data_IF_786719553388
#
_entry.id   IF_786719553388
#
_cell.length_a   1.000
_cell.length_b   1.000
_cell.length_c   1.000
_cell.angle_alpha   90.00
_cell.angle_beta   90.00
_cell.angle_gamma   90.00
#
_symmetry.space_group_name_H-M   'P 1'
#
loop_
_entity.id
_entity.type
_entity.pdbx_description
1 polymer ?
#
# COMPACT_ATOMS: atom_id res chain seq x y z
N UNK A 1 12.56 -2.55 -21.95
CA UNK A 1 12.83 -3.60 -21.11
C UNK A 1 12.65 -4.02 -19.25
N UNK A 2 12.03 -5.05 -19.70
CA UNK A 2 11.31 -4.89 -18.18
C UNK A 2 11.56 -5.71 -17.41
N UNK A 3 11.53 -4.90 -16.41
CA UNK A 3 11.26 -5.97 -15.03
C UNK A 3 10.76 -4.99 -13.71
N UNK A 4 9.43 -5.45 -13.62
CA UNK A 4 8.10 -5.42 -12.80
C UNK A 4 8.67 -6.74 -11.80
N UNK A 5 9.63 -6.76 -10.97
CA UNK A 5 9.81 -7.30 -9.64
C UNK A 5 8.88 -7.45 -8.44
N UNK A 6 7.59 -7.59 -8.23
CA UNK A 6 6.78 -7.47 -7.35
C UNK A 6 7.12 -8.27 -6.29
N UNK A 7 7.82 -8.48 -5.13
CA UNK A 7 7.44 -9.56 -4.57
C UNK A 7 6.66 -9.83 -3.19
N UNK A 8 6.13 -11.04 -3.46
CA UNK A 8 5.50 -11.10 -2.16
C UNK A 8 5.50 -12.17 -1.29
N UNK A 9 6.03 -12.17 -0.61
CA UNK A 9 6.27 -13.46 0.49
C UNK A 9 4.96 -13.78 1.33
N UNK A 10 4.57 -14.71 1.29
CA UNK A 10 3.15 -15.04 2.11
C UNK A 10 3.99 -16.74 2.53
N UNK A 11 3.82 -16.82 3.82
CA UNK A 11 3.79 -18.13 4.40
C UNK A 11 2.42 -18.57 4.32
N UNK A 12 1.80 -19.54 3.95
CA UNK A 12 0.32 -20.03 3.84
C UNK A 12 0.76 -21.39 4.33
N UNK A 13 0.09 -21.95 5.43
CA UNK A 13 0.01 -23.36 5.66
C UNK A 13 -1.06 -23.96 4.54
N UNK A 14 -0.11 -25.07 3.68
CA UNK A 14 -1.34 -26.23 3.02
C UNK A 14 -1.34 -27.26 3.52
N UNK A 15 -3.38 -26.93 3.99
CA UNK A 15 -3.67 -28.59 3.90
C UNK A 15 -4.05 -29.09 2.75
N UNK A 16 -3.44 -30.30 2.30
CA UNK A 16 -3.59 -31.28 1.40
C UNK A 16 -4.80 -32.10 1.79
N UNK A 17 -5.61 -31.84 1.08
CA UNK A 17 -7.10 -32.78 1.04
C UNK A 17 -7.66 -33.44 -0.36
N UNK A 18 -6.49 -34.47 -0.96
CA UNK A 18 -6.98 -35.04 -2.01
C UNK A 18 -8.72 -35.31 -2.27
N UNK A 19 -9.17 -34.65 -3.18
CA UNK A 19 -10.31 -34.86 -3.84
C UNK A 19 -10.66 -35.87 -4.96
N UNK A 20 -11.58 -36.65 -4.99
CA UNK A 20 -11.78 -37.65 -5.92
C UNK A 20 -12.58 -36.83 -7.00
N UNK A 21 -12.70 -37.10 -8.27
CA UNK A 21 -13.31 -36.82 -8.84
C UNK A 21 -14.44 -37.21 -9.40
N UNK A 22 -15.57 -36.95 -9.26
CA UNK A 22 -16.77 -36.99 -9.40
C UNK A 22 -17.60 -36.49 -10.54
N UNK A 23 -17.71 -36.64 -11.49
CA UNK A 23 -18.43 -35.68 -12.54
C UNK A 23 -19.92 -34.78 -12.36
N UNK A 24 -19.88 -33.77 -11.95
CA UNK A 24 -20.83 -33.19 -11.59
C UNK A 24 -20.57 -31.61 -11.93
N UNK A 25 -21.55 -31.05 -13.10
CA UNK A 25 -21.57 -29.33 -13.10
C UNK A 25 -20.98 -28.62 -11.83
N UNK A 26 -19.49 -28.08 -11.93
CA UNK A 26 -18.49 -27.19 -10.64
C UNK A 26 -19.64 -26.31 -10.58
N UNK A 27 -19.66 -25.78 -8.80
CA UNK A 27 -20.22 -24.40 -8.48
C UNK A 27 -19.35 -23.76 -9.20
N UNK A 28 -20.45 -22.89 -9.93
CA UNK A 28 -20.11 -21.14 -10.38
C UNK A 28 -19.15 -20.70 -8.87
N UNK A 29 -17.94 -20.66 -9.41
CA UNK A 29 -17.22 -19.73 -8.60
C UNK A 29 -17.82 -18.19 -8.81
N UNK A 30 -18.25 -17.85 -7.98
CA UNK A 30 -18.84 -16.09 -8.07
C UNK A 30 -17.43 -15.72 -7.77
N UNK A 31 -16.66 -15.53 -7.87
CA UNK A 31 -15.44 -14.20 -7.52
C UNK A 31 -16.42 -13.32 -6.86
N UNK A 32 -16.41 -13.22 -5.40
CA UNK A 32 -16.91 -11.87 -5.08
C UNK A 32 -16.09 -10.78 -5.38
N UNK A 33 -16.31 -9.54 -6.24
CA UNK A 33 -15.48 -8.69 -6.35
C UNK A 33 -15.32 -8.06 -4.52
N UNK A 34 -14.23 -8.30 -3.93
CA UNK A 34 -13.95 -7.45 -3.09
C UNK A 34 -14.15 -5.87 -3.14
N UNK A 35 -14.93 -5.14 -1.94
CA UNK A 35 -15.20 -3.48 -2.67
C UNK A 35 -13.74 -2.97 -1.51
N UNK A 36 -12.68 -2.23 -2.20
CA UNK A 36 -11.88 -1.62 -1.31
C UNK A 36 -12.67 -0.96 0.24
N UNK A 37 -13.31 -0.64 -0.26
CA UNK A 37 -13.85 -0.29 1.60
C UNK A 37 -14.44 -1.18 2.51
N UNK A 38 -14.39 -2.31 2.04
CA UNK A 38 -14.48 -3.04 3.43
C UNK A 38 -13.49 -4.08 3.76
N UNK A 39 -12.13 -3.27 3.43
CA UNK A 39 -10.82 -3.67 3.81
C UNK A 39 -10.99 -3.18 5.36
N UNK A 40 -10.37 -3.32 6.83
CA UNK A 40 -10.21 -3.00 7.52
C UNK A 40 -9.09 -1.46 7.54
N UNK A 41 -9.64 -0.71 8.29
CA UNK A 41 -8.46 0.77 7.79
C UNK A 41 -8.23 0.80 9.06
N UNK A 42 -6.80 1.53 8.99
CA UNK A 42 -5.64 1.28 10.02
C UNK A 42 -6.05 2.45 11.03
N UNK A 43 -6.37 2.30 11.95
CA UNK A 43 -6.90 3.01 13.65
C UNK A 43 -5.26 3.13 14.38
N UNK A 44 -5.70 3.86 14.91
CA UNK A 44 -4.76 4.17 16.26
C UNK A 44 -3.09 4.40 15.80
N UNK A 45 -2.94 4.92 14.64
CA UNK A 45 -1.45 4.92 14.07
C UNK A 45 -1.03 6.60 14.10
N UNK A 46 -0.11 7.05 15.40
CA UNK A 46 -0.09 8.23 15.15
C UNK A 46 1.28 8.87 13.95
N UNK A 47 1.21 9.85 13.47
CA UNK A 47 1.67 9.91 12.57
C UNK A 47 1.18 9.64 10.96
N UNK A 48 0.38 8.39 10.98
CA UNK A 48 0.01 7.73 9.65
C UNK A 48 -0.31 9.01 8.76
N UNK A 49 0.66 8.41 7.62
CA UNK A 49 0.84 9.49 6.17
C UNK A 49 -0.02 8.75 5.05
N UNK A 50 -0.32 7.17 4.85
CA UNK A 50 -0.75 6.50 3.82
C UNK A 50 -1.06 4.92 4.04
N UNK A 51 -1.60 4.04 3.41
CA UNK A 51 -1.31 2.65 3.99
C UNK A 51 -1.62 2.31 2.50
N UNK A 52 -1.12 0.78 2.18
CA UNK A 52 -1.30 0.11 0.86
C UNK A 52 -2.22 -0.63 1.50
N UNK A 53 -3.29 -1.19 0.65
CA UNK A 53 -4.15 -2.76 0.90
C UNK A 53 -4.18 -3.44 -0.20
N UNK A 54 -4.28 -4.83 -0.25
CA UNK A 54 -4.40 -5.68 -1.51
C UNK A 54 -5.12 -6.62 -1.26
N UNK A 55 -6.05 -7.21 -2.25
CA UNK A 55 -7.04 -8.51 -2.42
C UNK A 55 -6.41 -9.51 -3.25
N UNK A 56 -6.14 -10.45 -2.26
CA UNK A 56 -7.41 -10.85 -1.60
C UNK A 56 -6.81 -11.05 -0.13
N UNK A 57 -6.01 -9.86 0.36
CA UNK A 57 -5.24 -10.04 2.20
C UNK A 57 -5.43 -9.09 2.52
N UNK A 58 -6.36 -9.51 3.68
CA UNK A 58 -6.68 -8.54 4.33
C UNK A 58 -5.65 -7.63 5.24
N UNK A 59 -4.06 -8.19 5.40
CA UNK A 59 -3.22 -7.36 5.71
C UNK A 59 -2.52 -5.84 5.48
N UNK A 60 -2.41 -4.76 5.98
CA UNK A 60 -2.26 -3.39 5.42
C UNK A 60 -0.94 -3.40 6.00
N UNK A 61 -0.28 -2.84 4.86
CA UNK A 61 0.94 -1.80 4.70
C UNK A 61 0.39 -0.57 5.16
N UNK A 62 1.34 -0.04 6.47
CA UNK A 62 1.14 1.53 6.73
C UNK A 62 2.76 1.78 6.79
N UNK A 63 2.13 3.21 6.06
CA UNK A 63 3.31 4.08 6.39
C UNK A 63 3.04 5.44 7.00
N UNK A 64 3.87 5.63 8.11
CA UNK A 64 3.80 6.28 9.35
C UNK A 64 5.03 7.20 9.01
N UNK A 65 4.98 8.30 9.46
CA UNK A 65 6.00 9.38 9.82
C UNK A 65 6.94 9.03 10.78
N UNK A 66 8.81 8.82 10.31
CA UNK A 66 9.19 8.45 11.14
C UNK A 66 10.08 9.65 11.78
N UNK A 67 9.96 9.81 13.50
CA UNK A 67 10.26 10.62 13.74
C UNK A 67 10.90 10.56 15.18
N UNK A 68 11.93 11.07 15.88
CA UNK A 68 13.06 10.22 16.76
C UNK A 68 12.36 11.00 18.23
N UNK A 69 12.95 10.26 19.32
CA UNK A 69 12.80 10.95 20.54
C UNK A 69 12.44 12.42 20.58
N UNK A 70 13.31 13.27 19.84
CA UNK A 70 13.10 14.18 20.05
C UNK A 70 12.02 15.44 19.29
N UNK A 71 11.04 14.21 18.83
CA UNK A 71 9.87 14.31 17.70
C UNK A 71 10.39 15.56 16.44
N UNK A 72 11.90 14.70 16.32
CA UNK A 72 12.40 15.67 15.00
C UNK A 72 12.06 14.50 13.79
N UNK A 73 11.56 14.36 12.85
CA UNK A 73 11.83 13.90 11.23
C UNK A 73 12.74 13.46 10.91
N UNK A 74 13.15 11.85 10.98
CA UNK A 74 14.56 11.18 10.26
C UNK A 74 14.84 11.86 9.26
N UNK A 75 16.42 12.19 8.46
CA UNK A 75 16.25 12.52 6.96
C UNK A 75 16.72 11.88 6.41
N UNK A 76 16.96 10.59 6.93
CA UNK A 76 17.72 9.49 6.35
C UNK A 76 16.39 8.63 5.71
N UNK A 77 15.66 8.50 6.91
CA UNK A 77 14.65 7.75 6.60
C UNK A 77 13.09 8.60 7.22
N UNK A 78 12.62 9.36 6.45
CA UNK A 78 11.39 10.23 6.87
C UNK A 78 10.62 9.32 6.96
N UNK A 79 10.12 8.30 6.44
CA UNK A 79 8.65 7.22 6.23
C UNK A 79 9.53 5.99 7.13
N UNK A 80 8.84 5.42 8.55
CA UNK A 80 8.82 4.39 8.75
C UNK A 80 7.25 3.08 8.10
N UNK A 81 7.74 2.14 7.72
CA UNK A 81 6.67 1.28 7.24
C UNK A 81 6.96 -0.45 7.38
N UNK A 82 5.09 -0.61 8.21
CA UNK A 82 4.92 -2.02 9.11
C UNK A 82 4.14 -2.20 8.64
N UNK A 83 3.61 -3.83 8.77
CA UNK A 83 2.04 -4.64 8.97
C UNK A 83 1.37 -4.57 10.10
N UNK A 84 0.55 -4.10 9.24
CA UNK A 84 -0.66 -4.56 10.39
C UNK A 84 -1.56 -5.65 10.27
N UNK A 85 -1.28 -6.66 10.97
CA UNK A 85 -1.87 -8.07 10.28
C UNK A 85 -3.21 -8.48 11.33
N UNK A 86 -4.01 -8.16 10.63
CA UNK A 86 -5.80 -8.53 11.21
C UNK A 86 -6.00 -9.82 11.48
N UNK A 87 -5.90 -10.43 10.58
CA UNK A 87 -5.94 -12.36 10.68
C UNK A 87 -5.59 -12.48 12.01
N UNK A 88 -4.35 -11.71 12.51
CA UNK A 88 -3.28 -12.36 13.50
C UNK A 88 -3.94 -10.94 14.97
N UNK A 89 -5.12 -10.67 15.13
CA UNK A 89 -5.46 -9.74 16.21
C UNK A 89 -5.07 -7.88 15.79
N UNK A 90 -4.84 -7.87 14.42
CA UNK A 90 -4.32 -6.44 14.17
C UNK A 90 -2.90 -6.08 15.10
N UNK A 91 -1.79 -7.35 14.89
CA UNK A 91 -1.06 -6.65 15.09
C UNK A 91 0.24 -6.30 14.35
N UNK A 92 1.23 -5.38 14.81
CA UNK A 92 2.03 -4.29 14.46
C UNK A 92 3.26 -5.38 13.74
N UNK A 93 3.37 -5.14 12.83
CA UNK A 93 5.16 -6.22 12.45
C UNK A 93 5.63 -5.11 11.78
N UNK A 94 7.10 -5.17 11.99
CA UNK A 94 7.92 -4.59 11.14
C UNK A 94 8.35 -5.39 9.77
N UNK A 95 8.17 -4.88 8.48
CA UNK A 95 8.92 -5.66 7.35
C UNK A 95 10.24 -5.88 7.78
N UNK A 96 10.52 -7.71 7.10
CA UNK A 96 11.92 -7.81 6.80
C UNK A 96 12.77 -6.88 5.72
N UNK A 97 14.29 -7.66 5.29
CA UNK A 97 14.54 -6.62 4.90
C UNK A 97 14.18 -7.11 3.32
N UNK A 98 14.13 -8.14 2.85
CA UNK A 98 13.45 -8.44 1.41
C UNK A 98 12.04 -7.70 0.96
N UNK A 99 11.29 -7.07 1.94
CA UNK A 99 10.06 -6.80 1.68
C UNK A 99 10.08 -5.43 1.46
N UNK A 100 10.94 -4.61 2.45
CA UNK A 100 11.70 -3.73 2.59
C UNK A 100 12.14 -3.26 0.93
N UNK A 101 13.59 -4.10 0.67
CA UNK A 101 14.19 -3.64 -0.63
C UNK A 101 13.43 -3.99 -1.79
N UNK A 102 12.46 -4.89 -2.10
CA UNK A 102 11.69 -5.38 -3.10
C UNK A 102 10.54 -5.52 -3.56
N UNK A 103 9.70 -4.76 -2.01
CA UNK A 103 8.24 -4.81 -2.17
C UNK A 103 7.30 -3.49 -1.81
N UNK A 104 8.01 -2.97 -0.56
CA UNK A 104 6.91 -2.12 0.11
C UNK A 104 7.95 -0.87 0.71
N UNK A 105 9.13 -0.85 0.65
CA UNK A 105 9.97 -0.16 1.07
C UNK A 105 9.85 1.26 0.30
N UNK A 106 9.87 2.75 0.82
CA UNK A 106 10.42 4.24 0.24
C UNK A 106 11.55 4.44 0.19
N UNK A 107 12.24 4.32 -1.39
CA UNK A 107 13.06 5.59 -1.06
C UNK A 107 13.20 6.95 -0.79
N UNK A 108 14.01 7.87 -0.50
CA UNK A 108 13.34 9.40 0.09
C UNK A 108 14.95 9.95 -0.19
N UNK A 109 14.29 11.08 -0.95
CA UNK A 109 15.78 12.00 -1.31
C UNK A 109 14.44 13.69 -0.64
N UNK A 110 16.06 14.34 0.72
CA UNK A 110 15.55 15.56 0.60
C UNK A 110 15.50 16.36 -0.06
N UNK A 111 14.79 17.63 -0.24
CA UNK A 111 14.18 18.55 -0.86
C UNK A 111 14.68 19.60 -0.07
N UNK A 112 15.33 19.77 0.91
CA UNK A 112 15.06 20.88 1.98
C UNK A 112 13.90 21.26 2.61
N UNK A 113 14.08 22.18 4.05
CA UNK A 113 13.10 22.57 4.59
C UNK A 113 12.05 21.02 5.25
N UNK A 114 12.54 20.11 5.69
CA UNK A 114 12.30 19.35 6.07
C UNK A 114 11.46 18.40 4.66
N UNK A 115 11.46 18.55 3.94
CA UNK A 115 10.61 18.01 2.83
C UNK A 115 11.22 17.27 1.63
N UNK A 116 10.00 16.25 1.49
CA UNK A 116 11.38 14.97 0.07
C UNK A 116 10.35 14.32 -0.50
N UNK A 117 11.07 14.16 -1.67
CA UNK A 117 10.04 13.21 -2.63
C UNK A 117 10.72 11.66 -2.03
N UNK A 118 9.23 11.30 -2.09
CA UNK A 118 9.21 9.43 -1.97
C UNK A 118 9.09 8.63 -3.35
N UNK A 119 9.60 7.96 -3.12
CA UNK A 119 9.73 6.80 -4.54
C UNK A 119 9.41 5.25 -3.72
N UNK A 120 8.23 4.57 -3.94
CA UNK A 120 8.17 3.16 -3.93
C UNK A 120 8.97 2.28 -4.85
N UNK A 121 9.48 1.52 -3.92
CA UNK A 121 10.54 0.63 -4.84
C UNK A 121 9.85 -0.52 -5.37
N UNK A 122 8.45 -0.97 -5.43
CA UNK A 122 7.62 -1.53 -6.59
C UNK A 122 6.70 -0.46 -7.46
N UNK A 123 6.45 0.82 -6.96
CA UNK A 123 6.28 1.49 -8.29
C UNK A 123 6.49 2.36 -8.72
N UNK A 124 7.89 2.69 -8.65
CA UNK A 124 8.72 4.21 -8.67
C UNK A 124 7.79 5.35 -9.70
N UNK A 125 7.14 4.92 -10.76
CA UNK A 125 6.34 5.96 -11.39
C UNK A 125 5.22 6.78 -11.01
N UNK A 126 5.26 6.80 -9.58
CA UNK A 126 4.20 7.55 -8.85
C UNK A 126 5.10 8.86 -7.92
N UNK A 127 4.62 9.69 -8.67
CA UNK A 127 5.93 10.98 -7.52
C UNK A 127 4.96 11.46 -6.39
N UNK A 128 5.81 11.04 -5.23
CA UNK A 128 4.99 11.03 -3.78
C UNK A 128 5.98 12.32 -3.12
N UNK A 129 5.13 13.57 -2.72
CA UNK A 129 6.05 14.32 -1.73
C UNK A 129 5.60 14.17 -0.27
N UNK A 130 6.51 13.74 0.95
CA UNK A 130 6.56 14.45 1.85
C UNK A 130 6.52 15.68 2.14
N UNK A 131 5.73 16.57 2.63
CA UNK A 131 5.41 17.89 3.06
C UNK A 131 4.63 18.20 4.25
N UNK A 132 5.18 19.87 4.79
CA UNK A 132 4.44 19.94 6.04
C UNK A 132 3.07 20.95 5.42
N UNK A 133 2.21 21.23 5.94
CA UNK A 133 0.43 21.59 5.47
C UNK A 133 0.61 23.09 6.29
N UNK A 134 0.04 23.87 6.16
CA UNK A 134 0.01 24.96 6.93
C UNK A 134 -0.32 25.20 8.34
N UNK A 135 -0.53 23.68 8.43
CA UNK A 135 -1.18 23.85 10.09
C UNK A 135 0.30 23.04 11.07
N UNK A 136 1.70 22.47 10.43
CA UNK A 136 2.59 21.99 10.06
C UNK A 136 2.90 20.37 10.70
N UNK A 137 1.48 19.91 10.36
CA UNK A 137 1.51 18.75 9.79
C UNK A 137 1.86 17.57 8.59
N UNK A 138 2.65 16.68 8.88
CA UNK A 138 3.16 16.43 7.46
C UNK A 138 2.01 15.26 6.64
N UNK A 139 1.72 15.34 5.26
CA UNK A 139 1.60 14.43 4.57
C UNK A 139 1.80 14.21 3.54
N UNK A 140 1.10 12.98 2.77
CA UNK A 140 1.73 13.03 1.45
C UNK A 140 0.91 13.53 0.07
N UNK A 141 1.82 14.47 -0.27
CA UNK A 141 1.27 14.95 -1.95
C UNK A 141 1.44 14.03 -2.96
N UNK A 142 0.43 13.78 -4.08
CA UNK A 142 0.28 13.36 -5.44
C UNK A 142 -0.33 13.99 -6.53
N UNK A 143 -0.72 13.44 -7.71
CA UNK A 143 -1.94 13.81 -8.31
C UNK A 143 -2.42 12.43 -8.53
N UNK A 144 -4.06 12.83 -8.38
CA UNK A 144 -4.92 11.95 -8.57
C UNK A 144 -5.73 12.44 -9.57
N UNK A 145 -6.37 11.56 -10.54
CA UNK A 145 -7.19 12.14 -12.06
C UNK A 145 -6.85 13.98 -12.24
N UNK A 146 -5.07 14.36 -12.13
CA UNK A 146 -5.17 15.51 -12.35
C UNK A 146 -4.92 16.55 -11.46
N UNK A 147 -5.35 16.37 -10.19
CA UNK A 147 -5.77 16.72 -8.88
C UNK A 147 -4.44 16.67 -8.43
N UNK A 148 -4.09 17.74 -7.15
CA UNK A 148 -3.59 17.71 -6.35
C UNK A 148 -4.22 17.02 -5.13
N UNK A 149 -3.42 16.32 -4.53
CA UNK A 149 -4.11 15.39 -3.27
C UNK A 149 -3.61 15.28 -1.97
N UNK A 150 -4.40 15.05 -1.11
CA UNK A 150 -3.13 14.18 -0.30
C UNK A 150 -3.83 12.65 -0.03
N UNK A 151 -2.51 11.50 -0.54
CA UNK A 151 -2.68 10.50 -0.34
C UNK A 151 -3.27 9.90 1.12
N UNK A 152 -4.26 8.94 0.63
CA UNK A 152 -5.07 8.45 2.15
C UNK A 152 -4.70 7.02 1.88
N UNK A 153 -5.14 6.34 0.95
CA UNK A 153 -4.78 4.95 0.47
C UNK A 153 -4.41 4.37 -1.23
N UNK A 154 -3.68 3.24 -0.99
CA UNK A 154 -3.82 2.66 -2.02
C UNK A 154 -4.02 1.76 -2.05
N UNK A 155 -5.08 0.96 -2.90
CA UNK A 155 -5.37 -0.31 -3.00
C UNK A 155 -5.03 -1.31 -4.65
N UNK A 156 -4.56 -2.36 -4.08
CA UNK A 156 -3.99 -3.35 -5.39
C UNK A 156 -5.16 -4.28 -5.31
N UNK A 157 -5.63 -4.21 -6.75
CA UNK A 157 -6.82 -5.76 -6.96
C UNK A 157 -5.81 -6.60 -7.96
N UNK A 158 -5.74 -7.64 -6.82
CA UNK A 158 -5.03 -9.00 -7.83
C UNK A 158 -5.99 -9.96 -8.12
N UNK A 159 -6.05 -10.70 -9.10
CA UNK A 159 -6.72 -11.74 -9.96
C UNK A 159 -5.78 -12.71 -10.04
N UNK A 160 -5.51 -13.66 -9.23
CA UNK A 160 -4.28 -14.88 -9.81
C UNK A 160 -3.67 -14.60 -10.14
N UNK A 161 -2.26 -15.09 -11.04
CA UNK A 161 -1.10 -15.09 -10.99
C UNK A 161 -0.42 -16.18 -10.29
N UNK A 162 1.06 -15.48 -10.10
CA UNK A 162 2.01 -16.46 -9.13
C UNK A 162 2.53 -15.54 -7.88
N UNK A 163 3.35 -15.85 -7.19
CA UNK A 163 4.00 -14.99 -6.12
C UNK A 163 4.94 -14.00 -7.07
N UNK A 164 5.84 -14.86 -8.58
CA UNK A 164 6.49 -13.89 -8.79
C UNK A 164 6.29 -12.68 -9.52
N UNK A 165 4.63 -13.00 -10.08
CA UNK A 165 3.75 -12.52 -11.38
C UNK A 165 2.73 -12.42 -10.95
N UNK A 166 1.94 -11.34 -10.29
CA UNK A 166 0.59 -11.71 -9.66
C UNK A 166 0.28 -10.47 -10.70
N UNK A 167 -1.05 -11.22 -10.98
CA UNK A 167 -2.22 -10.54 -11.66
C UNK A 167 -2.72 -9.05 -11.30
N UNK A 168 -2.01 -8.21 -11.32
CA UNK A 168 -2.64 -6.90 -10.88
C UNK A 168 -3.42 -6.57 -12.22
N UNK A 169 -4.59 -6.39 -11.68
CA UNK A 169 -6.04 -6.15 -12.34
C UNK A 169 -6.41 -4.29 -12.25
N UNK A 170 -5.94 -4.06 -11.27
CA UNK A 170 -5.79 -2.12 -11.16
C UNK A 170 -4.50 -1.97 -9.99
N UNK A 171 -4.30 -0.82 -9.84
CA UNK A 171 -4.09 -0.03 -8.61
C UNK A 171 -5.09 1.37 -8.49
N UNK A 172 -6.04 1.24 -7.48
CA UNK A 172 -6.35 2.37 -6.94
C UNK A 172 -6.03 3.54 -6.08
N UNK A 173 -6.00 4.70 -6.40
CA UNK A 173 -5.48 5.28 -5.58
C UNK A 173 -6.61 6.46 -4.68
N UNK A 174 -6.48 6.79 -3.70
CA UNK A 174 -7.90 7.11 -2.74
C UNK A 174 -7.03 8.63 -2.01
N UNK A 175 -7.70 9.85 -2.20
CA UNK A 175 -6.67 11.15 -1.31
C UNK A 175 -8.27 11.90 -1.69
N UNK A 176 -7.86 12.91 -0.76
CA UNK A 176 -8.34 14.11 -0.77
C UNK A 176 -7.51 15.65 -1.78
N UNK A 177 -8.83 15.72 -2.00
CA UNK A 177 -8.09 17.18 -3.53
C UNK A 177 -7.73 18.35 -1.98
N UNK A 178 -6.83 18.91 -2.51
CA UNK A 178 -6.45 20.37 -2.06
C UNK A 178 -7.26 21.60 -2.19
N UNK A 179 -7.88 21.47 -3.42
CA UNK A 179 -9.03 22.78 -3.96
C UNK A 179 -10.30 22.26 -3.22
N UNK A 180 -10.73 21.60 -3.13
CA UNK A 180 -12.44 21.39 -2.58
C UNK A 180 -12.32 20.69 -1.29
N UNK A 181 -11.29 19.83 -0.48
CA UNK A 181 -11.46 18.80 0.23
C UNK A 181 -12.02 17.38 0.15
N UNK A 182 -12.61 17.58 -1.02
CA UNK A 182 -13.52 16.41 -1.10
C UNK A 182 -12.49 14.97 -1.49
N UNK A 183 -13.15 13.90 -1.16
CA UNK A 183 -12.69 12.31 -1.58
C UNK A 183 -12.45 12.78 -2.88
N UNK A 184 -11.24 12.08 -3.49
CA UNK A 184 -10.60 11.33 -5.35
C UNK A 184 -10.38 9.91 -5.27
N UNK A 185 -10.85 9.25 -6.18
CA UNK A 185 -10.43 7.92 -6.16
C UNK A 185 -10.23 7.72 -7.95
N UNK A 186 -8.96 7.86 -7.95
CA UNK A 186 -8.56 7.10 -9.50
C UNK A 186 -7.93 5.40 -9.50
N UNK A 187 -8.80 4.97 -10.28
CA UNK A 187 -8.14 3.64 -11.01
C UNK A 187 -6.95 3.85 -12.08
N UNK A 188 -5.96 2.80 -11.90
CA UNK A 188 -4.90 3.20 -13.13
C UNK A 188 -4.36 1.44 -13.56
N UNK A 189 -4.41 1.34 -14.55
CA UNK A 189 -3.90 -0.59 -15.15
C UNK A 189 -2.57 -0.43 -15.19
N UNK A 190 -1.70 -1.16 -14.41
CA UNK A 190 -0.42 -1.21 -14.57
C UNK A 190 0.17 -1.70 -16.60
N UNK A 191 1.10 -0.97 -16.86
CA UNK A 191 1.19 -1.32 -18.15
C UNK A 191 2.65 -2.65 -18.23
#
# INVERSE_FOLDING_TARGET
MKYFVCLILLVGITSLSAFKKTGGSGPVIVTTVSDPDTFPVPSNVAGLLFYIQRDPNTNTIVYELNIDSQGKISKEQPVHTFWIRYPEGGMRKDLNYLQRKFAYGINSKSLGNGNFELRSVAYSKLPLQLRKDVKNQYHVYTDISNKKCILSRVFIRIDGGTFWSPNVLYIELKGIDLATGKTIVQRIKPS
#
